data_IF_563941837513
#
_entry.id   IF_563941837513
#
_cell.length_a   1.000
_cell.length_b   1.000
_cell.length_c   1.000
_cell.angle_alpha   90.00
_cell.angle_beta   90.00
_cell.angle_gamma   90.00
#
_symmetry.space_group_name_H-M   'P 1'
#
loop_
_entity.id
_entity.type
_entity.pdbx_description
1 polymer ?
#
# COMPACT_ATOMS: atom_id res chain seq x y z
N UNK A 1 13.08 -9.80 -0.40
CA UNK A 1 12.65 -8.34 -1.50
C UNK A 1 13.65 -8.28 -2.02
N UNK A 2 13.49 -7.82 -3.32
CA UNK A 2 14.71 -7.51 -4.17
C UNK A 2 15.04 -5.90 -3.73
N UNK A 3 16.51 -5.30 -3.84
CA UNK A 3 16.46 -4.33 -3.33
C UNK A 3 16.13 -3.02 -4.40
N UNK A 4 15.47 -2.42 -4.44
CA UNK A 4 15.74 -0.87 -5.43
C UNK A 4 16.76 0.09 -5.41
N UNK A 5 17.39 -0.01 -6.35
CA UNK A 5 18.71 0.58 -7.01
C UNK A 5 18.16 2.10 -7.64
N UNK A 6 18.86 3.50 -6.82
CA UNK A 6 18.19 4.56 -7.56
C UNK A 6 18.75 4.74 -8.89
N UNK A 7 18.04 4.94 -10.32
CA UNK A 7 19.26 4.84 -11.49
C UNK A 7 17.95 6.33 -12.39
N UNK A 8 19.04 6.73 -12.94
CA UNK A 8 18.66 8.24 -13.75
C UNK A 8 17.53 7.83 -14.79
N UNK A 9 18.01 6.67 -15.70
CA UNK A 9 17.02 5.25 -16.39
C UNK A 9 15.99 4.54 -16.11
N UNK A 10 15.32 4.65 -14.45
CA UNK A 10 14.57 3.89 -13.95
C UNK A 10 13.01 4.45 -14.91
N UNK A 11 12.28 3.17 -14.61
CA UNK A 11 10.84 3.53 -15.37
C UNK A 11 10.10 4.19 -14.40
N UNK A 12 9.15 5.22 -14.44
CA UNK A 12 8.75 6.05 -13.75
C UNK A 12 7.21 5.83 -13.61
N UNK A 13 6.48 5.45 -12.48
CA UNK A 13 4.97 5.42 -12.13
C UNK A 13 4.51 6.31 -11.68
N UNK A 14 3.37 7.26 -12.07
CA UNK A 14 2.69 7.52 -11.50
C UNK A 14 1.76 6.74 -10.95
N UNK A 15 1.25 7.02 -9.64
CA UNK A 15 -0.04 6.56 -8.96
C UNK A 15 -1.05 7.07 -8.15
N UNK A 16 -2.16 7.28 -8.94
CA UNK A 16 -2.92 8.18 -7.84
C UNK A 16 -4.25 7.73 -7.43
N UNK A 17 -4.89 8.36 -6.48
CA UNK A 17 -5.45 7.44 -5.68
C UNK A 17 -6.70 8.80 -5.98
N UNK A 18 -7.93 9.03 -6.23
CA UNK A 18 -8.80 10.14 -6.40
C UNK A 18 -9.83 10.37 -5.02
N UNK A 19 -9.68 9.60 -3.79
CA UNK A 19 -9.69 9.53 -2.79
C UNK A 19 -9.19 8.09 -1.71
N UNK A 20 -8.91 8.76 -0.61
CA UNK A 20 -8.14 7.76 0.25
C UNK A 20 -8.68 8.09 1.73
N UNK A 21 -8.71 6.98 2.78
CA UNK A 21 -9.44 6.91 4.19
C UNK A 21 -8.28 7.07 4.89
N UNK A 22 -6.83 6.83 4.66
CA UNK A 22 -5.64 6.52 5.18
C UNK A 22 -4.33 6.67 4.28
N UNK A 23 -3.47 6.96 4.78
CA UNK A 23 -2.32 7.48 3.90
C UNK A 23 -1.05 7.18 5.07
N UNK A 24 -0.09 6.26 5.41
CA UNK A 24 0.97 5.93 6.52
C UNK A 24 2.30 6.10 5.56
N UNK A 25 3.00 6.93 6.06
CA UNK A 25 4.62 6.53 5.35
C UNK A 25 5.39 6.49 6.68
N UNK A 26 6.13 4.91 6.10
CA UNK A 26 7.18 4.57 7.14
C UNK A 26 8.42 4.20 6.74
N UNK A 27 9.83 4.33 7.61
CA UNK A 27 11.34 4.38 6.75
C UNK A 27 11.25 3.04 6.81
N UNK A 28 11.94 2.14 5.24
CA UNK A 28 11.66 1.35 5.41
C UNK A 28 12.79 -0.27 6.07
N UNK A 29 13.59 0.70 6.88
CA UNK A 29 14.83 0.36 7.66
C UNK A 29 13.96 -0.37 8.87
N UNK A 30 12.87 0.36 9.39
CA UNK A 30 12.12 -0.01 10.71
C UNK A 30 10.47 -0.46 10.13
N UNK A 31 9.92 -1.44 9.42
CA UNK A 31 9.16 -2.01 8.59
C UNK A 31 9.16 -3.32 9.50
N UNK A 32 8.65 -4.07 9.98
CA UNK A 32 8.40 -5.63 10.64
C UNK A 32 7.44 -5.80 9.09
N UNK A 33 8.19 -7.25 8.37
CA UNK A 33 6.98 -8.20 7.97
C UNK A 33 6.67 -9.19 8.70
N UNK A 34 4.91 -8.94 8.67
CA UNK A 34 4.50 -9.79 9.41
C UNK A 34 3.75 -11.07 8.36
N UNK A 35 4.16 -12.47 8.59
CA UNK A 35 4.14 -13.31 8.09
C UNK A 35 2.15 -13.86 7.77
N UNK A 36 1.78 -13.19 8.72
CA UNK A 36 0.22 -13.81 8.80
C UNK A 36 -0.18 -12.51 7.84
N UNK A 37 0.28 -11.57 6.66
CA UNK A 37 -0.35 -10.67 6.09
C UNK A 37 -0.40 -11.32 4.97
N UNK A 38 -1.22 -11.07 3.75
CA UNK A 38 -1.32 -12.17 2.43
C UNK A 38 -2.02 -11.03 1.13
N UNK A 39 -1.14 -11.16 0.61
CA UNK A 39 -1.52 -9.86 -0.91
C UNK A 39 -1.68 -10.59 -2.10
N UNK A 40 -2.80 -10.17 -2.86
CA UNK A 40 -2.53 -10.58 -4.19
C UNK A 40 -1.86 -9.47 -5.21
N UNK A 41 -0.67 -10.21 -5.13
CA UNK A 41 0.34 -9.66 -6.39
C UNK A 41 1.80 -9.83 -6.64
N UNK A 42 2.29 -10.98 -7.64
CA UNK A 42 3.28 -11.53 -8.19
C UNK A 42 4.69 -11.11 -7.45
N UNK A 43 5.84 -11.75 -7.69
CA UNK A 43 6.73 -12.18 -7.58
C UNK A 43 8.12 -10.84 -7.66
N UNK A 44 7.36 -9.60 -7.91
CA UNK A 44 7.94 -8.41 -7.57
C UNK A 44 7.11 -7.40 -7.19
N UNK A 45 6.69 -7.49 -5.91
CA UNK A 45 7.42 -7.08 -4.47
C UNK A 45 7.67 -5.55 -4.36
N UNK A 46 7.01 -4.49 -4.87
CA UNK A 46 6.61 -3.33 -4.64
C UNK A 46 5.67 -2.31 -4.49
N UNK A 47 4.46 -2.29 -5.25
CA UNK A 47 3.35 -1.93 -4.94
C UNK A 47 2.31 -3.15 -4.82
N UNK A 48 1.51 -3.29 -3.65
CA UNK A 48 0.53 -4.57 -3.45
C UNK A 48 -0.57 -4.48 -2.98
N UNK A 49 -1.64 -5.48 -3.30
CA UNK A 49 -2.95 -5.30 -2.73
C UNK A 49 -3.00 -6.22 -1.84
N UNK A 50 -3.49 -5.46 -0.22
CA UNK A 50 -3.40 -6.75 0.50
C UNK A 50 -4.76 -7.54 0.68
N UNK A 51 -5.08 -9.01 0.73
CA UNK A 51 -6.40 -9.68 0.46
C UNK A 51 -6.44 -9.77 2.57
N UNK A 52 -5.84 -9.65 3.31
CA UNK A 52 -5.57 -10.08 5.02
C UNK A 52 -4.65 -8.25 5.48
N UNK A 53 -4.93 -7.65 5.83
CA UNK A 53 -4.20 -6.81 6.62
C UNK A 53 -4.72 -6.28 8.07
N UNK A 54 -3.36 -6.54 8.99
CA UNK A 54 -3.72 -5.79 10.24
C UNK A 54 -4.04 -4.16 10.20
N UNK A 55 -2.98 -3.95 9.71
CA UNK A 55 -3.02 -2.02 9.19
C UNK A 55 -4.48 -1.85 9.00
N UNK A 56 -5.47 -2.37 7.91
CA UNK A 56 -6.86 -2.16 7.94
C UNK A 56 -8.13 -2.54 8.58
N UNK A 57 -7.46 -3.68 9.77
CA UNK A 57 -7.87 -3.84 11.10
C UNK A 57 -7.82 -2.60 11.89
N UNK A 58 -6.88 -2.42 12.28
CA UNK A 58 -6.15 -0.83 12.70
C UNK A 58 -6.62 0.25 12.41
N UNK A 59 -6.91 0.64 11.36
CA UNK A 59 -7.63 1.63 10.52
C UNK A 59 -9.42 1.52 10.95
N UNK A 60 -10.25 0.31 10.66
CA UNK A 60 -11.18 0.18 11.21
C UNK A 60 -11.86 0.19 12.65
N UNK A 61 -10.57 0.16 13.65
CA UNK A 61 -10.92 0.43 14.61
C UNK A 61 -10.68 2.12 15.21
N UNK A 62 -9.79 2.46 14.69
CA UNK A 62 -9.69 3.91 14.95
C UNK A 62 -10.44 4.92 14.08
N UNK A 63 -11.10 4.55 13.08
CA UNK A 63 -11.90 5.28 12.30
C UNK A 63 -13.69 4.33 12.00
N UNK A 64 -14.21 5.76 11.93
CA UNK A 64 -15.84 5.18 11.46
C UNK A 64 -16.17 4.98 10.17
N UNK A 65 -14.97 4.67 9.17
CA UNK A 65 -14.69 4.07 7.75
C UNK A 65 -14.90 3.11 7.30
N UNK A 66 -15.52 1.87 8.16
CA UNK A 66 -15.69 0.54 7.80
C UNK A 66 -17.52 0.73 8.36
N UNK A 67 -18.19 1.81 8.68
CA UNK A 67 -19.61 2.35 8.84
C UNK A 67 -19.75 3.03 7.37
N UNK A 68 -19.37 3.86 6.81
CA UNK A 68 -19.13 4.82 5.61
C UNK A 68 -19.11 3.71 4.41
N UNK A 69 -18.18 2.62 4.65
CA UNK A 69 -17.55 1.70 3.27
C UNK A 69 -17.89 0.44 3.79
N UNK A 70 -18.91 -0.21 4.01
CA UNK A 70 -19.02 -1.31 4.65
C UNK A 70 -18.44 -3.03 3.52
N UNK A 71 -17.43 -3.49 3.54
CA UNK A 71 -16.35 -4.16 2.81
C UNK A 71 -15.97 -3.61 1.99
N UNK A 72 -15.77 -2.48 1.57
CA UNK A 72 -15.68 -1.87 0.50
C UNK A 72 -13.97 -1.37 0.53
N UNK A 73 -13.36 -1.12 1.38
CA UNK A 73 -12.22 -0.90 1.92
C UNK A 73 -10.99 -1.88 1.85
N UNK A 74 -9.78 -0.92 0.58
CA UNK A 74 -8.48 -1.96 0.55
C UNK A 74 -7.68 -1.25 1.08
N UNK A 75 -6.57 -2.39 1.03
CA UNK A 75 -5.55 -2.10 1.68
C UNK A 75 -3.79 -2.19 0.50
N UNK A 76 -3.37 -1.26 0.53
CA UNK A 76 -2.44 -0.78 -0.78
C UNK A 76 -1.24 -0.50 -0.13
N UNK A 77 -0.01 -1.60 -0.19
CA UNK A 77 1.46 -1.13 0.30
C UNK A 77 2.15 -1.11 -1.43
N UNK A 78 3.26 0.19 -1.22
CA UNK A 78 4.41 0.37 -1.94
C UNK A 78 5.69 0.60 -1.07
N UNK A 79 6.49 -0.24 -1.77
CA UNK A 79 7.64 -0.29 -0.91
C UNK A 79 8.67 0.17 -1.96
N UNK A 80 9.04 1.27 -0.99
CA UNK A 80 10.36 2.18 -2.13
C UNK A 80 11.46 1.63 -0.99
N UNK A 81 12.69 1.86 -1.77
CA UNK A 81 14.30 1.80 -0.97
C UNK A 81 14.52 2.95 0.34
N UNK A 82 13.84 3.98 0.78
CA UNK A 82 13.32 4.83 1.93
C UNK A 82 11.89 4.79 2.72
N UNK A 83 10.86 4.47 2.06
CA UNK A 83 9.64 4.63 1.86
C UNK A 83 8.90 3.28 2.51
N UNK A 84 7.94 3.08 2.76
CA UNK A 84 7.01 2.02 2.70
C UNK A 84 5.66 2.98 3.05
N UNK A 85 4.83 3.06 2.17
CA UNK A 85 3.78 3.48 1.99
C UNK A 85 2.02 2.77 1.77
N UNK A 86 1.68 2.59 2.61
CA UNK A 86 0.53 2.33 3.02
C UNK A 86 -0.71 3.34 3.11
N UNK A 87 -1.59 2.51 2.19
CA UNK A 87 -2.65 3.46 1.77
C UNK A 87 -4.13 2.78 1.45
N UNK A 88 -5.32 3.06 2.30
CA UNK A 88 -6.78 2.79 2.48
C UNK A 88 -7.29 3.51 1.76
N UNK A 89 -8.39 2.53 0.66
CA UNK A 89 -9.24 3.42 -0.11
C UNK A 89 -10.48 2.73 -0.94
N UNK A 90 -11.19 3.37 -0.80
CA UNK A 90 -13.03 2.36 -1.19
C UNK A 90 -12.55 2.48 -3.06
N UNK A 91 -11.58 3.20 -3.33
CA UNK A 91 -11.39 3.30 -4.71
C UNK A 91 -10.09 2.62 -5.60
N UNK A 92 -9.80 1.71 -6.43
CA UNK A 92 -8.63 1.25 -7.28
C UNK A 92 -7.82 2.81 -7.71
N UNK A 93 -6.18 2.43 -7.70
CA UNK A 93 -5.65 3.82 -8.06
C UNK A 93 -5.95 3.12 -9.42
N UNK A 94 -5.56 4.72 -10.40
CA UNK A 94 -5.08 4.84 -11.53
C UNK A 94 -3.34 5.13 -11.59
N UNK A 95 -2.84 3.96 -12.25
CA UNK A 95 -1.23 3.69 -12.96
C UNK A 95 -1.32 4.48 -14.31
N UNK A 96 -0.60 4.89 -14.02
CA UNK A 96 0.05 5.53 -15.24
C UNK A 96 1.64 5.73 -15.54
N UNK A 97 2.37 4.98 -16.36
CA UNK A 97 3.87 4.76 -16.87
C UNK A 97 3.76 6.28 -17.62
N UNK A 98 5.42 6.73 -17.06
CA UNK A 98 5.89 7.89 -17.18
C UNK A 98 7.34 7.45 -17.88
#
# INVERSE_FOLDING_TARGET
>A
MRRVSINQNGVHFKIHFKSYVAYHVMNESFINFNDDEEYEGGKFSKFCKFSKSNYLDFIFKETYANEMFPGELKHFGLYCSNHVVHIVSAVEPEIEKR
#
